data_IF_138510996096
#
_entry.id   IF_138510996096
#
_cell.length_a   1.000
_cell.length_b   1.000
_cell.length_c   1.000
_cell.angle_alpha   90.00
_cell.angle_beta   90.00
_cell.angle_gamma   90.00
#
_symmetry.space_group_name_H-M   'P 1'
#
loop_
_entity.id
_entity.type
_entity.pdbx_description
1 polymer ?
#
# COMPACT_ATOMS: atom_id res chain seq x y z
N UNK A 1 -8.72 15.61 -3.34
CA UNK A 1 -9.54 14.73 -4.02
C UNK A 1 -9.78 13.70 -2.34
N UNK A 2 -10.92 14.05 -2.18
CA UNK A 2 -11.69 12.94 -0.83
C UNK A 2 -12.20 11.57 -1.32
N UNK A 3 -12.32 10.70 -0.60
CA UNK A 3 -11.97 8.99 -0.25
C UNK A 3 -12.85 8.61 0.43
N UNK A 4 -13.60 7.77 0.55
CA UNK A 4 -14.16 7.16 1.35
C UNK A 4 -13.85 6.15 1.68
N UNK A 5 -12.71 5.39 2.64
CA UNK A 5 -12.50 4.00 2.91
C UNK A 5 -13.22 3.37 3.89
N UNK A 6 -13.83 1.71 3.77
CA UNK A 6 -14.51 0.75 4.58
C UNK A 6 -14.37 -0.22 4.18
N UNK A 7 -14.68 -1.10 5.04
CA UNK A 7 -14.81 -2.71 4.55
C UNK A 7 -15.59 -3.14 3.53
N UNK A 8 -14.50 -3.69 2.34
CA UNK A 8 -15.31 -3.78 1.08
C UNK A 8 -16.77 -5.09 1.52
N UNK A 9 -17.48 -5.09 0.49
CA UNK A 9 -18.93 -5.94 0.67
C UNK A 9 -18.35 -7.00 0.09
N UNK A 10 -17.71 -7.45 -0.83
CA UNK A 10 -17.21 -8.56 -1.47
C UNK A 10 -16.91 -9.71 0.09
N UNK A 11 -16.37 -10.52 -0.41
CA UNK A 11 -16.16 -11.75 0.30
C UNK A 11 -14.95 -12.20 0.30
N UNK A 12 -14.55 -12.09 -0.61
CA UNK A 12 -12.36 -12.09 -0.89
C UNK A 12 -11.72 -10.87 -0.81
N UNK A 13 -12.60 -9.64 -0.31
CA UNK A 13 -11.46 -8.53 -0.88
C UNK A 13 -11.75 -7.97 1.22
N UNK A 14 -10.59 -7.02 1.53
CA UNK A 14 -10.73 -5.94 2.52
C UNK A 14 -11.27 -4.84 2.96
N UNK A 15 -11.51 -4.55 1.98
CA UNK A 15 -11.26 -2.69 2.44
C UNK A 15 -11.81 -2.31 0.72
N UNK A 16 -12.64 -1.41 0.82
CA UNK A 16 -12.97 -0.99 -0.76
C UNK A 16 -12.98 1.00 -0.48
N UNK A 17 -12.65 1.65 -1.45
CA UNK A 17 -12.23 3.00 -1.73
C UNK A 17 -13.42 3.04 -2.65
N UNK A 18 -14.06 4.38 -2.20
CA UNK A 18 -14.87 4.93 -2.95
C UNK A 18 -14.37 6.61 -3.08
N UNK A 19 -14.36 7.13 -4.62
CA UNK A 19 -14.26 8.37 -4.71
C UNK A 19 -15.25 9.22 -4.96
N UNK A 20 -15.07 10.30 -5.03
CA UNK A 20 -16.04 11.65 -5.45
C UNK A 20 -16.63 11.23 -6.46
N UNK A 21 -15.89 10.83 -7.38
CA UNK A 21 -17.05 10.93 -8.84
C UNK A 21 -17.53 9.10 -8.68
N UNK A 22 -18.02 8.47 -7.45
CA UNK A 22 -18.83 7.38 -7.57
C UNK A 22 -18.15 6.10 -7.63
N UNK A 23 -16.35 6.31 -8.29
CA UNK A 23 -15.89 4.68 -8.59
C UNK A 23 -15.45 4.31 -7.42
N UNK A 24 -14.95 3.03 -7.62
CA UNK A 24 -14.39 2.36 -6.35
C UNK A 24 -13.57 1.32 -6.62
N UNK A 25 -12.89 1.15 -5.92
CA UNK A 25 -11.79 0.15 -6.05
C UNK A 25 -11.62 -1.03 -4.67
N UNK A 26 -12.17 -2.40 -5.04
CA UNK A 26 -11.54 -3.31 -3.88
C UNK A 26 -10.42 -3.99 -3.79
N UNK A 27 -9.92 -3.90 -2.75
CA UNK A 27 -8.66 -3.76 -2.67
C UNK A 27 -8.06 -5.15 -1.47
N UNK A 28 -6.87 -5.47 -1.29
CA UNK A 28 -6.57 -6.41 -0.34
C UNK A 28 -7.31 -8.16 -0.26
N UNK A 29 -6.51 -9.14 0.05
CA UNK A 29 -7.09 -9.98 0.08
C UNK A 29 -7.65 -10.77 1.05
N UNK A 30 -8.73 -11.18 1.33
CA UNK A 30 -9.01 -11.56 2.49
C UNK A 30 -8.79 -12.68 3.24
N UNK A 31 -8.28 -12.85 4.42
CA UNK A 31 -7.54 -14.15 4.95
C UNK A 31 -6.27 -14.11 4.69
N UNK A 32 -5.83 -13.46 4.25
CA UNK A 32 -4.12 -12.98 3.81
C UNK A 32 -4.09 -11.88 4.70
N UNK A 33 -2.59 -12.01 5.47
CA UNK A 33 -2.08 -11.03 6.32
C UNK A 33 -1.26 -9.91 5.38
N UNK A 34 -1.04 -8.36 5.82
CA UNK A 34 -0.35 -7.56 5.43
C UNK A 34 0.19 -7.21 6.75
N UNK A 35 1.00 -5.57 6.16
CA UNK A 35 1.63 -4.94 7.03
C UNK A 35 1.44 -4.91 8.23
N UNK A 36 0.22 -4.01 7.94
CA UNK A 36 -0.45 -3.55 9.34
C UNK A 36 -0.97 -4.86 10.13
N UNK A 37 -0.54 -6.10 9.67
CA UNK A 37 -1.27 -6.80 10.82
C UNK A 37 -0.32 -7.64 11.16
N UNK A 38 1.02 -8.04 10.10
CA UNK A 38 2.33 -8.84 10.98
C UNK A 38 3.02 -7.91 11.20
N UNK A 39 3.11 -6.60 10.55
CA UNK A 39 4.18 -5.42 11.42
C UNK A 39 5.97 -5.78 11.29
N UNK A 40 6.04 -6.62 10.02
CA UNK A 40 7.32 -7.28 9.80
C UNK A 40 7.63 -6.61 8.02
N UNK A 41 9.02 -5.26 8.74
CA UNK A 41 9.48 -5.02 7.30
C UNK A 41 10.18 -5.82 6.19
N UNK A 42 10.65 -6.86 6.67
CA UNK A 42 11.34 -7.69 5.90
C UNK A 42 10.44 -8.53 4.90
N UNK A 43 9.00 -8.85 5.32
CA UNK A 43 8.25 -9.49 4.77
C UNK A 43 7.78 -7.63 3.95
N UNK A 44 6.95 -7.22 4.29
CA UNK A 44 6.60 -6.09 3.52
C UNK A 44 7.85 -6.03 2.50
N UNK A 45 8.84 -6.03 2.61
CA UNK A 45 10.26 -5.62 1.35
C UNK A 45 9.88 -7.10 0.34
N UNK A 46 9.89 -8.40 1.10
CA UNK A 46 9.53 -9.59 0.17
C UNK A 46 7.77 -9.51 -0.95
N UNK A 47 6.60 -8.50 -0.21
CA UNK A 47 5.42 -8.15 -1.01
C UNK A 47 6.20 -7.48 -1.84
N UNK A 48 6.78 -6.10 -1.83
CA UNK A 48 7.13 -5.16 -2.42
C UNK A 48 7.71 -6.02 -3.98
N UNK A 49 8.83 -6.94 -3.74
CA UNK A 49 9.87 -7.40 -4.48
C UNK A 49 9.03 -8.15 -5.37
N UNK A 50 7.94 -8.72 -5.22
CA UNK A 50 7.17 -9.81 -5.30
C UNK A 50 6.33 -9.16 -6.62
N UNK A 51 5.42 -8.25 -6.32
CA UNK A 51 4.96 -7.11 -7.16
C UNK A 51 5.50 -6.12 -8.23
N UNK A 52 7.19 -6.65 -8.36
CA UNK A 52 7.61 -5.78 -9.23
C UNK A 52 8.54 -4.12 -8.88
N UNK A 53 7.86 -4.11 -7.64
CA UNK A 53 9.11 -3.21 -7.01
C UNK A 53 10.34 -2.55 -7.16
N UNK A 54 10.65 -1.70 -7.44
CA UNK A 54 12.52 -1.28 -7.92
C UNK A 54 13.08 -1.06 -6.75
N UNK A 55 13.23 -2.16 -5.95
CA UNK A 55 14.13 -1.77 -4.44
C UNK A 55 15.57 -1.61 -4.99
N UNK A 56 16.31 -0.96 -4.37
CA UNK A 56 17.67 -0.77 -4.59
C UNK A 56 18.30 -2.37 -4.30
N UNK A 57 19.50 -2.26 -4.79
CA UNK A 57 20.71 -3.39 -4.57
C UNK A 57 20.63 -3.25 -3.06
N UNK A 58 21.08 -2.18 -2.53
CA UNK A 58 22.04 -2.21 -0.86
C UNK A 58 20.44 -2.20 -0.27
N UNK A 59 19.50 -2.02 -0.50
CA UNK A 59 17.62 -2.10 0.01
C UNK A 59 18.16 -3.60 0.61
N UNK A 60 17.69 -4.40 -0.65
CA UNK A 60 17.75 -5.71 -0.66
C UNK A 60 19.06 -6.53 0.44
N UNK A 61 19.57 -5.74 0.79
CA UNK A 61 20.69 -6.59 1.80
C UNK A 61 20.75 -6.18 3.14
N UNK A 62 19.46 -4.79 3.44
CA UNK A 62 19.42 -4.68 4.89
C UNK A 62 18.84 -5.90 5.76
N UNK A 63 19.65 -5.59 6.55
CA UNK A 63 19.19 -7.03 7.63
C UNK A 63 18.64 -6.01 8.92
N UNK A 64 18.19 -4.51 9.25
CA UNK A 64 18.08 -3.87 10.01
C UNK A 64 16.64 -4.07 10.07
N UNK A 65 15.44 -4.05 10.71
CA UNK A 65 13.82 -3.60 10.25
C UNK A 65 13.57 -1.97 9.91
N UNK A 66 14.50 -1.46 10.92
CA UNK A 66 14.47 -0.34 11.17
C UNK A 66 14.05 0.59 9.41
N UNK A 67 15.84 0.03 9.57
CA UNK A 67 16.43 0.36 7.79
C UNK A 67 15.66 0.05 6.75
N UNK A 68 15.36 -0.92 6.78
CA UNK A 68 14.53 -1.61 5.72
C UNK A 68 13.13 -1.18 5.67
N UNK A 69 12.13 -0.65 6.85
CA UNK A 69 11.26 0.23 6.75
C UNK A 69 11.28 1.41 5.90
N UNK A 70 11.92 2.12 6.55
CA UNK A 70 12.45 3.79 6.15
C UNK A 70 13.08 3.77 4.48
N UNK A 71 13.87 2.82 4.02
CA UNK A 71 14.15 2.75 2.78
C UNK A 71 13.20 2.32 1.75
N UNK A 72 12.06 1.29 2.32
CA UNK A 72 11.11 0.49 1.45
C UNK A 72 9.75 1.86 1.50
N UNK A 73 9.94 2.76 2.30
CA UNK A 73 8.82 3.57 1.66
C UNK A 73 9.07 5.00 0.55
N UNK A 74 10.76 4.83 0.33
CA UNK A 74 10.59 5.58 -0.87
C UNK A 74 10.53 4.30 -2.28
N UNK A 75 10.28 3.12 -2.20
CA UNK A 75 10.11 2.40 -3.56
C UNK A 75 8.36 2.83 -4.20
N UNK A 76 8.16 3.23 -4.99
CA UNK A 76 6.59 3.93 -5.68
C UNK A 76 6.83 3.47 -6.92
N UNK A 77 7.74 2.65 -7.22
CA UNK A 77 7.39 2.05 -9.09
C UNK A 77 7.80 0.47 -8.95
N UNK A 78 6.87 0.29 -9.87
CA UNK A 78 6.61 -1.16 -10.19
C UNK A 78 6.70 -1.32 -11.60
N UNK A 79 7.15 -2.65 -11.92
CA UNK A 79 7.32 -3.10 -13.57
C UNK A 79 6.09 -3.87 -13.62
N UNK A 80 5.03 -4.11 -12.66
CA UNK A 80 3.69 -4.51 -12.86
C UNK A 80 2.28 -3.55 -12.28
N UNK A 81 3.10 -3.00 -11.80
CA UNK A 81 1.83 -2.23 -10.90
C UNK A 81 1.96 -0.47 -11.21
N UNK A 82 0.46 0.15 -11.21
CA UNK A 82 1.20 1.16 -11.02
C UNK A 82 0.56 2.12 -9.60
N UNK A 83 2.11 2.21 -8.89
CA UNK A 83 1.56 2.91 -7.16
C UNK A 83 1.94 4.39 -7.76
N UNK A 84 1.32 5.05 -8.47
CA UNK A 84 1.75 6.66 -8.53
C UNK A 84 0.51 7.52 -8.73
N UNK A 85 0.21 8.32 -9.08
CA UNK A 85 -0.55 9.59 -9.16
C UNK A 85 -1.11 8.79 -10.26
N UNK A 86 -1.53 7.90 -11.35
CA UNK A 86 -2.33 7.99 -12.10
C UNK A 86 -2.73 6.44 -12.17
N UNK A 87 -2.43 5.84 -10.63
CA UNK A 87 -2.92 4.44 -10.24
C UNK A 87 -3.91 4.65 -9.28
N UNK A 88 -4.90 5.46 -8.99
CA UNK A 88 -5.48 5.43 -7.95
C UNK A 88 -6.63 4.54 -8.22
N UNK A 89 -7.11 4.40 -9.36
CA UNK A 89 -8.35 3.57 -9.82
C UNK A 89 -7.55 1.95 -9.95
N UNK A 90 -6.72 1.64 -9.31
CA UNK A 90 -6.02 0.17 -9.23
C UNK A 90 -6.10 -0.52 -7.60
N UNK A 91 -6.23 -1.84 -7.46
CA UNK A 91 -5.92 -2.40 -6.59
C UNK A 91 -4.68 -2.07 -5.94
N UNK A 92 -3.69 -2.50 -6.70
CA UNK A 92 -2.24 -2.23 -6.67
C UNK A 92 -1.80 -1.27 -5.56
N UNK A 93 -2.47 -0.31 -6.24
CA UNK A 93 -1.83 1.00 -5.31
C UNK A 93 -2.19 1.09 -4.20
N UNK A 94 -3.71 0.60 -3.84
CA UNK A 94 -4.23 0.90 -2.58
C UNK A 94 -3.33 -0.30 -1.73
N UNK A 95 -3.04 -1.53 -2.29
CA UNK A 95 -2.77 -2.68 -1.57
C UNK A 95 -1.45 -1.95 -0.80
N UNK A 96 -0.36 -1.31 -1.96
CA UNK A 96 1.02 -1.02 -1.85
C UNK A 96 1.17 0.51 -0.64
N UNK A 97 0.00 1.19 -0.76
CA UNK A 97 0.03 1.87 0.16
C UNK A 97 -0.53 2.32 1.67
N UNK A 98 -1.48 1.76 1.26
CA UNK A 98 -2.07 1.05 2.50
C UNK A 98 -2.22 -0.17 3.60
N UNK A 99 -1.91 -1.04 2.50
CA UNK A 99 -1.54 -1.89 3.55
C UNK A 99 -0.06 -2.49 3.44
N UNK A 100 0.63 -2.21 2.75
CA UNK A 100 1.95 -2.51 3.09
C UNK A 100 3.14 -1.32 2.56
N UNK A 101 2.66 -0.41 3.41
CA UNK A 101 3.47 1.16 3.59
C UNK A 101 4.09 1.04 4.98
N UNK A 102 3.18 1.05 6.00
CA UNK A 102 3.00 1.48 7.34
C UNK A 102 2.73 0.10 8.17
N UNK A 103 3.23 -0.20 9.51
CA UNK A 103 2.31 -1.18 10.20
C UNK A 103 1.37 -0.67 11.15
N UNK A 104 1.05 0.44 11.28
CA UNK A 104 -0.09 1.20 11.09
C UNK A 104 -1.36 1.74 10.26
N UNK A 105 -2.40 1.25 10.30
CA UNK A 105 -2.90 1.78 9.12
C UNK A 105 -3.29 3.51 8.82
N UNK A 106 -3.55 4.22 10.38
CA UNK A 106 -3.53 5.72 10.25
C UNK A 106 -2.34 6.45 10.04
N UNK A 107 -1.20 5.48 9.78
CA UNK A 107 0.26 6.19 9.51
C UNK A 107 0.14 6.16 7.86
N UNK A 108 -0.44 4.79 7.47
CA UNK A 108 -0.71 4.59 6.02
C UNK A 108 -1.45 5.79 5.35
N UNK A 109 -2.85 6.11 6.00
CA UNK A 109 -3.35 6.86 5.42
C UNK A 109 -2.65 8.59 5.52
N UNK A 110 -2.19 8.77 7.01
CA UNK A 110 -1.40 10.21 6.77
C UNK A 110 0.21 10.47 5.43
N UNK A 111 0.57 9.12 5.52
CA UNK A 111 1.56 8.82 4.12
C UNK A 111 0.68 8.85 2.50
N UNK A 112 -0.35 8.57 2.38
CA UNK A 112 -1.11 8.49 1.54
C UNK A 112 -1.81 10.24 1.07
N UNK A 113 -2.09 10.84 2.18
CA UNK A 113 -2.62 12.24 2.02
C UNK A 113 -1.06 13.19 1.82
N UNK A 114 -0.23 12.98 2.17
CA UNK A 114 1.10 13.40 2.20
C UNK A 114 1.26 13.44 0.55
N UNK A 115 1.65 12.24 0.35
CA UNK A 115 2.37 11.53 -0.83
C UNK A 115 1.64 12.50 -2.26
N UNK A 116 0.19 12.08 -1.79
CA UNK A 116 -0.50 11.84 -3.36
C UNK A 116 -1.73 12.87 -2.99
N UNK A 117 -1.87 13.55 -2.17
CA UNK A 117 -2.93 14.53 -1.97
C UNK A 117 -4.76 13.91 -1.69
N UNK A 118 -4.75 12.77 -1.72
CA UNK A 118 -5.66 12.05 -1.09
C UNK A 118 -6.20 12.25 0.38
N UNK A 119 -7.40 12.77 0.34
CA UNK A 119 -7.94 13.13 1.80
C UNK A 119 -9.15 12.54 2.49
N UNK A 120 -8.84 11.17 3.73
CA UNK A 120 -10.04 10.26 3.80
C UNK A 120 -10.76 10.74 4.49
N UNK A 121 -12.20 11.11 4.44
CA UNK A 121 -13.47 11.49 4.79
C UNK A 121 -14.25 10.16 6.00
#
# INVERSE_FOLDING_TARGET
MRVHLENSPRIDKKFRVTFENGRIVDFGAKGYSDYTIHKNPLRMRSYITRHGGFVPYMVQKQTDPKLVHKNMLDVSRSDRENWGKTGFYTAGFWSRWLLWSHPNLENAKKLITKKYGLVFK
#
